data_IF_567971183775
#
_entry.id   IF_567971183775
#
_cell.length_a   1.000
_cell.length_b   1.000
_cell.length_c   1.000
_cell.angle_alpha   90.00
_cell.angle_beta   90.00
_cell.angle_gamma   90.00
#
_symmetry.space_group_name_H-M   'P 1'
#
loop_
_entity.id
_entity.type
_entity.pdbx_description
1 polymer ?
#
# COMPACT_ATOMS: atom_id res chain seq x y z
N UNK A 1 32.77 11.72 -6.67
CA UNK A 1 32.09 11.69 -8.69
C UNK A 1 31.68 10.64 -9.34
N UNK A 2 30.60 10.11 -8.68
CA UNK A 2 29.35 8.96 -9.45
C UNK A 2 28.68 9.74 -10.68
N UNK A 3 28.24 10.73 -10.91
CA UNK A 3 27.46 11.56 -11.39
C UNK A 3 27.71 11.76 -13.03
N UNK A 4 28.80 11.37 -13.75
CA UNK A 4 29.40 11.72 -14.97
C UNK A 4 29.05 10.33 -15.74
N UNK A 5 28.96 9.55 -14.66
CA UNK A 5 28.61 7.75 -15.87
C UNK A 5 27.24 7.74 -16.14
N UNK A 6 27.29 7.56 -17.32
CA UNK A 6 26.08 7.54 -17.97
C UNK A 6 25.12 6.26 -17.96
N UNK A 7 25.67 4.85 -17.48
CA UNK A 7 25.35 3.59 -16.55
C UNK A 7 24.57 4.15 -15.41
N UNK A 8 25.20 5.02 -14.26
CA UNK A 8 24.56 5.83 -13.17
C UNK A 8 23.21 6.58 -13.83
N UNK A 9 23.30 7.46 -14.60
CA UNK A 9 22.01 8.15 -15.21
C UNK A 9 21.00 7.18 -15.30
N UNK A 10 20.99 6.11 -15.80
CA UNK A 10 20.02 5.70 -16.25
C UNK A 10 19.39 4.21 -15.49
N UNK A 11 20.29 4.04 -14.59
CA UNK A 11 19.91 3.22 -13.17
C UNK A 11 19.09 3.84 -12.19
N UNK A 12 19.51 5.69 -11.99
CA UNK A 12 18.88 6.25 -11.19
C UNK A 12 17.48 6.77 -11.78
N UNK A 13 17.02 6.79 -13.09
CA UNK A 13 15.83 7.02 -14.01
C UNK A 13 14.86 6.01 -14.24
N UNK A 14 15.61 4.70 -14.18
CA UNK A 14 15.41 3.46 -13.86
C UNK A 14 14.80 2.76 -12.80
N UNK A 15 15.22 3.25 -11.57
CA UNK A 15 14.96 3.47 -10.35
C UNK A 15 13.47 4.55 -10.00
N UNK A 16 13.52 5.74 -10.35
CA UNK A 16 12.93 6.78 -10.79
C UNK A 16 11.18 6.30 -11.14
N UNK A 17 11.53 5.92 -12.61
CA UNK A 17 10.28 5.04 -12.69
C UNK A 17 9.63 4.00 -12.62
N UNK A 18 10.13 2.79 -12.01
CA UNK A 18 9.41 1.73 -11.28
C UNK A 18 8.83 2.65 -10.07
N UNK A 19 9.38 3.42 -9.16
CA UNK A 19 8.92 4.06 -7.91
C UNK A 19 7.53 4.70 -8.43
N UNK A 20 7.75 5.66 -9.83
CA UNK A 20 5.81 6.40 -10.27
C UNK A 20 5.39 5.15 -10.62
N UNK A 21 5.65 4.31 -11.34
CA UNK A 21 4.61 3.15 -11.81
C UNK A 21 4.02 1.88 -10.62
N UNK A 22 4.63 1.45 -9.69
CA UNK A 22 4.30 1.05 -8.99
C UNK A 22 3.36 1.84 -7.73
N UNK A 23 3.74 3.21 -7.34
CA UNK A 23 3.05 3.88 -6.73
C UNK A 23 1.26 4.25 -6.95
N UNK A 24 1.90 4.64 -8.69
CA UNK A 24 0.54 4.97 -9.02
C UNK A 24 -0.36 3.98 -9.43
N UNK A 25 -0.01 2.94 -9.80
CA UNK A 25 -0.99 1.80 -9.85
C UNK A 25 -1.41 1.20 -8.41
N UNK A 26 -1.03 1.55 -7.03
CA UNK A 26 -0.95 1.39 -5.79
C UNK A 26 -2.31 2.62 -5.71
N UNK A 27 -1.94 3.73 -6.36
CA UNK A 27 -3.05 4.58 -5.76
C UNK A 27 -4.21 4.42 -6.91
N UNK A 28 -4.09 4.28 -7.62
CA UNK A 28 -5.50 3.73 -9.03
C UNK A 28 -6.39 2.51 -8.47
N UNK A 29 -5.28 1.39 -8.35
CA UNK A 29 -5.97 0.37 -8.00
C UNK A 29 -6.72 0.07 -6.36
N UNK A 30 -5.86 0.89 -5.71
CA UNK A 30 -6.27 0.46 -4.08
C UNK A 30 -6.34 1.54 -3.46
N UNK A 31 -5.44 2.62 -3.69
CA UNK A 31 -6.03 3.84 -2.44
C UNK A 31 -6.89 4.51 -2.67
N UNK A 32 -7.42 4.93 -4.21
CA UNK A 32 -8.55 5.88 -4.35
C UNK A 32 -10.26 5.27 -3.96
N UNK A 33 -10.28 3.85 -4.39
CA UNK A 33 -11.31 3.14 -3.52
C UNK A 33 -11.61 3.06 -2.58
N UNK A 34 -10.20 2.91 -1.67
CA UNK A 34 -10.48 2.40 -0.38
C UNK A 34 -11.00 3.82 0.21
N UNK A 35 -10.15 4.71 0.06
CA UNK A 35 -10.17 6.28 0.85
C UNK A 35 -11.56 7.48 0.73
N UNK A 36 -11.94 6.59 -0.49
CA UNK A 36 -13.80 7.15 -1.21
C UNK A 36 -14.66 6.88 -0.77
N UNK A 37 -14.63 5.46 -0.12
CA UNK A 37 -15.67 4.87 0.61
C UNK A 37 -15.60 4.13 1.53
N UNK A 38 -16.26 5.00 2.84
CA UNK A 38 -15.78 4.38 4.15
C UNK A 38 -17.06 2.96 4.77
N UNK A 39 -17.64 2.62 3.45
CA UNK A 39 -18.99 1.14 3.74
C UNK A 39 -17.48 0.38 3.25
N UNK A 40 -16.47 0.81 2.60
CA UNK A 40 -15.12 -0.64 2.81
C UNK A 40 -14.46 -0.43 3.87
N UNK A 41 -14.31 0.88 4.72
CA UNK A 41 -13.57 0.54 5.87
C UNK A 41 -13.81 0.17 7.00
N UNK A 42 -15.28 -0.80 7.15
CA UNK A 42 -15.72 -1.90 7.81
C UNK A 42 -15.29 -3.07 7.73
N UNK A 43 -15.46 -3.49 6.34
CA UNK A 43 -14.93 -4.46 6.09
C UNK A 43 -13.36 -5.21 5.89
N UNK A 44 -13.02 -3.90 5.73
CA UNK A 44 -11.38 -3.89 5.83
C UNK A 44 -10.86 -3.91 7.42
N UNK A 45 -11.54 -3.29 8.25
CA UNK A 45 -11.86 -3.37 9.65
C UNK A 45 -11.95 -4.72 10.22
N UNK A 46 -12.86 -5.39 9.40
CA UNK A 46 -13.51 -6.87 9.79
C UNK A 46 -11.95 -7.72 9.54
N UNK A 47 -11.20 -7.41 8.89
CA UNK A 47 -9.89 -8.04 8.42
C UNK A 47 -9.20 -8.28 10.04
N UNK A 48 -8.92 -7.63 10.57
CA UNK A 48 -8.40 -7.45 11.95
C UNK A 48 -8.84 -8.30 12.90
N UNK A 49 -10.06 -8.47 12.42
CA UNK A 49 -11.30 -9.38 13.36
C UNK A 49 -9.96 -10.94 13.35
N UNK A 50 -9.39 -11.42 11.99
CA UNK A 50 -9.40 -12.20 11.82
C UNK A 50 -7.88 -12.76 12.66
N UNK A 51 -7.50 -11.27 13.00
CA UNK A 51 -5.93 -11.45 13.70
C UNK A 51 -5.90 -11.22 15.37
N UNK A 52 -7.50 -11.63 15.73
CA UNK A 52 -8.23 -11.53 16.60
C UNK A 52 -8.75 -9.85 18.05
N UNK A 53 -8.41 -9.40 16.75
CA UNK A 53 -8.52 -7.48 17.13
C UNK A 53 -9.84 -7.48 16.85
N UNK A 54 -11.01 -7.28 17.97
CA UNK A 54 -12.52 -7.40 17.66
C UNK A 54 -12.65 -5.83 17.75
N UNK A 55 -11.65 -4.74 18.24
CA UNK A 55 -12.11 -3.51 19.03
C UNK A 55 -12.05 -2.56 17.86
N UNK A 56 -13.39 -1.45 17.74
CA UNK A 56 -13.49 -0.93 16.50
C UNK A 56 -12.66 -0.99 15.21
N UNK A 57 -13.37 -1.85 14.76
CA UNK A 57 -12.82 -2.16 13.15
C UNK A 57 -12.88 -0.99 12.01
N UNK A 58 -13.87 -0.45 12.11
CA UNK A 58 -13.97 1.23 11.02
C UNK A 58 -12.54 1.65 11.30
N UNK A 59 -11.82 2.09 12.47
CA UNK A 59 -11.16 3.11 12.79
C UNK A 59 -9.29 1.96 12.35
N UNK A 60 -9.62 1.02 12.48
CA UNK A 60 -8.82 0.09 11.68
C UNK A 60 -8.75 0.24 9.84
N UNK A 61 -9.72 0.17 9.70
CA UNK A 61 -9.64 -0.28 8.20
C UNK A 61 -9.71 1.44 7.67
N UNK A 62 -9.95 2.39 8.83
CA UNK A 62 -9.77 3.76 7.75
C UNK A 62 -8.06 4.15 8.27
N UNK A 63 -7.57 3.55 9.29
CA UNK A 63 -5.89 3.25 9.66
C UNK A 63 -5.25 2.66 8.25
N UNK A 64 -5.89 1.68 7.85
CA UNK A 64 -5.06 0.68 6.47
C UNK A 64 -5.49 1.48 5.35
N UNK A 65 -6.50 1.68 4.88
CA UNK A 65 -6.84 2.83 3.96
C UNK A 65 -6.03 4.28 3.64
N UNK A 66 -6.10 4.53 4.96
CA UNK A 66 -5.00 5.60 4.90
C UNK A 66 -3.18 5.14 4.64
N UNK A 67 -3.23 4.50 5.06
CA UNK A 67 -1.49 3.95 4.94
C UNK A 67 -1.07 3.70 3.42
N UNK A 68 -2.34 2.69 2.91
CA UNK A 68 -2.54 2.69 1.71
C UNK A 68 -2.43 3.90 0.58
N UNK A 69 -3.13 4.73 0.54
CA UNK A 69 -3.08 5.72 -0.26
C UNK A 69 -1.73 6.93 0.19
N UNK A 70 -1.75 7.18 1.79
CA UNK A 70 -0.52 8.02 2.11
C UNK A 70 0.96 7.41 1.75
N UNK A 71 0.87 6.16 2.00
CA UNK A 71 1.85 4.90 1.56
C UNK A 71 2.58 4.95 0.24
N UNK A 72 1.56 4.82 -0.71
CA UNK A 72 1.56 4.88 -1.66
C UNK A 72 1.90 6.39 -2.34
N UNK A 73 1.58 7.61 -2.17
CA UNK A 73 1.92 8.50 -2.25
C UNK A 73 3.34 9.05 -1.85
N UNK A 74 3.50 8.59 -0.68
CA UNK A 74 5.04 9.03 -0.07
C UNK A 74 6.27 8.04 -1.33
N UNK A 75 5.39 6.86 -1.81
CA UNK A 75 6.20 5.66 -2.55
C UNK A 75 6.62 6.55 -3.65
N UNK A 76 5.63 7.66 -4.03
CA UNK A 76 5.98 8.35 -5.65
C UNK A 76 7.07 9.53 -5.59
N UNK A 77 6.79 10.34 -4.11
CA UNK A 77 7.28 11.32 -4.09
C UNK A 77 8.73 10.99 -3.26
N UNK A 78 8.75 9.68 -3.16
CA UNK A 78 10.08 9.14 -3.26
C UNK A 78 10.83 9.18 -1.69
N UNK A 79 10.12 9.83 -1.03
CA UNK A 79 10.39 9.93 0.24
C UNK A 79 10.11 9.14 1.31
N UNK A 80 10.71 9.27 2.33
CA UNK A 80 10.12 7.72 3.11
C UNK A 80 10.23 6.37 2.64
N UNK A 81 11.00 6.05 1.65
CA UNK A 81 10.08 4.77 0.85
C UNK A 81 10.24 3.81 2.04
N UNK A 82 11.33 3.72 2.61
CA UNK A 82 11.14 2.30 3.76
C UNK A 82 10.07 2.26 4.51
N UNK A 83 9.96 3.16 5.27
CA UNK A 83 8.47 2.99 5.97
C UNK A 83 7.37 2.80 4.87
N UNK A 84 7.18 3.82 4.34
CA UNK A 84 6.41 3.58 3.60
C UNK A 84 6.19 1.98 2.50
N UNK A 85 6.68 1.45 2.50
CA UNK A 85 6.60 -0.07 1.85
C UNK A 85 6.12 -1.21 3.08
N UNK A 86 7.13 -0.69 4.30
CA UNK A 86 6.44 -1.47 4.97
C UNK A 86 5.02 -1.93 5.10
N UNK A 87 4.71 -0.40 5.48
CA UNK A 87 3.15 -0.14 5.64
C UNK A 87 2.05 -0.81 4.67
N UNK A 88 2.64 -0.01 3.63
CA UNK A 88 1.87 -0.99 2.22
C UNK A 88 1.96 -2.76 1.96
N UNK A 89 3.41 -3.12 2.51
CA UNK A 89 3.57 -4.66 2.92
C UNK A 89 2.45 -5.93 4.13
N UNK A 90 2.72 -4.62 5.11
CA UNK A 90 1.48 -4.97 5.92
C UNK A 90 -0.21 -5.06 5.28
N UNK A 91 -0.58 -4.27 4.52
CA UNK A 91 -1.96 -4.39 3.94
C UNK A 91 -2.45 -4.89 3.11
N UNK A 92 -1.46 -5.32 2.25
CA UNK A 92 -1.19 -6.56 1.71
C UNK A 92 -1.25 -8.08 1.91
N UNK A 93 -0.46 -8.02 2.91
CA UNK A 93 -0.31 -9.25 4.44
C UNK A 93 -1.62 -9.63 4.63
N UNK A 94 -2.45 -8.77 5.30
CA UNK A 94 -3.90 -8.86 5.56
C UNK A 94 -5.21 -8.68 4.29
N UNK A 95 -4.78 -8.27 2.75
CA UNK A 95 -5.25 -8.61 2.15
C UNK A 95 -5.10 -10.24 1.95
N UNK A 96 -3.93 -10.56 1.64
CA UNK A 96 -3.77 -12.31 1.07
C UNK A 96 -4.46 -13.09 2.50
N UNK A 97 -4.29 -12.82 4.12
CA UNK A 97 -5.01 -13.28 4.73
C UNK A 97 -6.79 -13.44 4.34
N UNK A 98 -7.17 -12.91 4.70
CA UNK A 98 -8.56 -11.92 3.60
C UNK A 98 -8.99 -13.12 2.47
N UNK A 99 -7.92 -13.38 1.82
CA UNK A 99 -8.38 -14.13 0.08
C UNK A 99 -8.24 -15.87 0.81
N UNK A 100 -6.96 -15.88 1.69
CA UNK A 100 -6.76 -17.16 1.90
C UNK A 100 -8.03 -18.00 3.16
N UNK A 101 -8.13 -16.78 4.25
CA UNK A 101 -9.82 -17.63 4.79
C UNK A 101 -10.93 -17.64 4.08
N UNK A 102 -11.06 -16.92 3.09
CA UNK A 102 -12.31 -16.60 2.27
C UNK A 102 -12.60 -17.70 1.22
N UNK A 103 -11.68 -18.62 0.93
CA UNK A 103 -11.26 -19.76 0.17
C UNK A 103 -11.40 -19.44 -1.24
N UNK A 104 -11.85 -18.72 -1.64
CA UNK A 104 -11.57 -18.09 -3.25
C UNK A 104 -9.81 -18.66 -3.54
N UNK A 105 -9.50 -19.51 -3.87
CA UNK A 105 -8.57 -19.45 -5.07
C UNK A 105 -8.29 -18.46 -6.14
N UNK A 106 -6.90 -18.58 -6.19
CA UNK A 106 -6.51 -17.06 -7.49
C UNK A 106 -7.86 -16.68 -8.60
#
# INVERSE_FOLDING_TARGET
MKFLNPKFAWTNFGLLFLRITLGASFIYHHGYGKISDPSRWKGLGEQMSNVGIHFLPEFWGFMAAFAEFFGSVLLILGLFTRPATILLAFTMLMAVIKHSQAGEGF
#
